data_IF_973295082282
#
_entry.id   IF_973295082282
#
_cell.length_a   1.000
_cell.length_b   1.000
_cell.length_c   1.000
_cell.angle_alpha   90.00
_cell.angle_beta   90.00
_cell.angle_gamma   90.00
#
_symmetry.space_group_name_H-M   'P 1'
#
loop_
_entity.id
_entity.type
_entity.pdbx_description
1 polymer ?
#
# COMPACT_ATOMS: atom_id res chain seq x y z
N UNK A 1 3.88 -9.87 69.56
CA UNK A 1 3.52 -8.77 69.08
C UNK A 1 4.58 -8.91 67.22
N UNK A 2 3.72 -9.68 66.64
CA UNK A 2 4.35 -10.19 65.13
C UNK A 2 3.31 -9.26 64.22
N UNK A 3 3.89 -8.67 63.86
CA UNK A 3 2.99 -7.83 62.76
C UNK A 3 3.43 -8.99 61.18
N UNK A 4 2.02 -9.24 61.21
CA UNK A 4 1.43 -9.97 59.76
C UNK A 4 1.96 -9.11 58.38
N UNK A 5 2.79 -9.48 57.39
CA UNK A 5 2.69 -8.30 56.79
C UNK A 5 1.59 -9.31 55.88
N UNK A 6 0.51 -8.49 55.52
CA UNK A 6 -0.02 -9.12 54.04
C UNK A 6 0.42 -8.68 52.84
N UNK A 7 0.83 -9.92 52.33
CA UNK A 7 1.14 -9.50 50.96
C UNK A 7 0.36 -9.66 49.77
N UNK A 8 -0.44 -8.68 49.61
CA UNK A 8 -1.46 -8.21 47.98
C UNK A 8 -0.62 -8.68 47.49
N UNK A 9 -0.80 -9.74 46.60
CA UNK A 9 -1.00 -9.91 45.30
C UNK A 9 -1.54 -9.48 44.66
N UNK A 10 -0.78 -7.87 44.12
CA UNK A 10 -1.08 -7.09 42.82
C UNK A 10 -1.09 -8.20 41.72
N UNK A 11 -2.06 -9.16 41.49
CA UNK A 11 -2.03 -9.87 39.75
C UNK A 11 -2.20 -8.26 39.09
N UNK A 12 -1.38 -8.15 37.96
CA UNK A 12 -1.52 -6.50 37.21
C UNK A 12 -2.29 -7.48 36.43
N UNK A 13 -3.82 -7.24 35.92
CA UNK A 13 -4.27 -7.78 34.89
C UNK A 13 -4.30 -6.97 33.82
N UNK A 14 -3.40 -7.03 33.12
CA UNK A 14 -3.24 -6.24 31.79
C UNK A 14 -3.62 -6.80 30.83
N UNK A 15 -5.13 -5.78 30.75
CA UNK A 15 -6.34 -6.03 29.92
C UNK A 15 -5.66 -5.64 28.93
N UNK A 16 -5.88 -5.89 27.03
CA UNK A 16 -5.31 -5.44 26.14
C UNK A 16 -6.44 -4.49 26.13
N UNK A 17 -5.52 -2.82 26.08
CA UNK A 17 -6.37 -1.77 25.75
C UNK A 17 -7.01 -2.08 24.23
N UNK A 18 -6.51 -2.42 23.64
CA UNK A 18 -6.67 -2.88 22.34
C UNK A 18 -8.34 -3.55 21.66
N UNK A 19 -9.56 -3.54 21.84
CA UNK A 19 -10.40 -4.11 21.76
C UNK A 19 -10.29 -3.93 20.02
N UNK A 20 -10.65 -5.56 19.23
CA UNK A 20 -10.81 -5.29 17.66
C UNK A 20 -12.25 -4.39 17.25
N UNK A 21 -11.68 -3.78 16.44
CA UNK A 21 -13.71 -3.36 15.64
C UNK A 21 -14.46 -4.34 15.32
N UNK A 22 -15.13 -4.20 15.62
CA UNK A 22 -16.40 -4.82 14.99
C UNK A 22 -16.20 -5.57 13.55
N UNK A 23 -16.89 -7.05 13.07
CA UNK A 23 -16.44 -7.30 11.70
C UNK A 23 -17.05 -6.62 10.76
N UNK A 24 -16.75 -6.49 9.84
CA UNK A 24 -17.02 -5.25 8.99
C UNK A 24 -18.56 -5.99 8.06
N UNK A 25 -19.61 -5.28 7.89
CA UNK A 25 -20.27 -6.12 7.61
C UNK A 25 -20.17 -6.30 5.44
N UNK A 26 -20.07 -7.57 5.10
CA UNK A 26 -19.95 -7.83 3.70
C UNK A 26 -20.52 -6.91 2.93
N UNK A 27 -21.20 -6.17 3.05
CA UNK A 27 -22.26 -5.63 1.84
C UNK A 27 -22.74 -4.36 2.65
N UNK A 28 -21.70 -3.40 2.73
CA UNK A 28 -22.36 -1.95 3.24
C UNK A 28 -22.07 -0.73 1.53
N UNK A 29 -23.36 -0.77 1.43
CA UNK A 29 -23.69 0.03 -0.10
C UNK A 29 -23.84 1.27 0.80
N UNK A 30 -24.18 1.48 1.94
CA UNK A 30 -24.13 3.18 2.18
C UNK A 30 -22.82 3.76 2.10
N UNK A 31 -21.79 3.05 2.09
CA UNK A 31 -20.47 3.85 2.13
C UNK A 31 -20.39 4.53 0.62
N UNK A 32 -20.89 3.84 -0.41
CA UNK A 32 -20.74 4.64 -2.09
C UNK A 32 -21.20 6.21 -1.63
N UNK A 33 -22.39 6.46 -0.75
CA UNK A 33 -22.44 7.63 -0.87
C UNK A 33 -21.76 8.48 0.27
N UNK A 34 -20.49 8.03 0.77
CA UNK A 34 -19.93 8.48 1.69
C UNK A 34 -18.85 9.35 1.05
N UNK A 35 -18.49 10.69 1.37
CA UNK A 35 -17.53 11.71 0.36
C UNK A 35 -16.29 10.69 1.10
N UNK A 36 -15.83 10.37 2.20
CA UNK A 36 -14.63 9.57 2.78
C UNK A 36 -14.60 8.90 1.92
N UNK A 37 -14.95 7.65 1.00
CA UNK A 37 -14.98 6.65 0.33
C UNK A 37 -14.97 7.27 -0.95
N UNK A 38 -15.17 8.18 -1.77
CA UNK A 38 -14.15 8.46 -3.09
C UNK A 38 -12.79 8.96 -2.42
N UNK A 39 -13.10 10.26 -1.82
CA UNK A 39 -11.30 10.39 -1.08
C UNK A 39 -10.52 9.30 -1.10
N UNK A 40 -10.73 8.16 -0.47
CA UNK A 40 -10.44 6.98 -0.05
C UNK A 40 -9.83 6.21 -1.26
N UNK A 41 -10.75 6.13 -2.36
CA UNK A 41 -10.35 5.55 -3.91
C UNK A 41 -9.31 6.86 -4.90
N UNK A 42 -9.67 7.73 -4.54
CA UNK A 42 -8.69 8.62 -5.18
C UNK A 42 -7.37 8.47 -4.56
N UNK A 43 -7.22 8.38 -3.01
CA UNK A 43 -5.95 8.27 -2.59
C UNK A 43 -5.30 7.46 -2.70
N UNK A 44 -6.25 6.03 -2.81
CA UNK A 44 -5.43 4.63 -3.60
C UNK A 44 -5.20 4.40 -4.88
N UNK A 45 -5.89 5.14 -5.90
CA UNK A 45 -5.28 5.52 -7.34
C UNK A 45 -4.03 6.27 -7.55
N UNK A 46 -3.87 7.84 -6.77
CA UNK A 46 -2.88 8.34 -6.58
C UNK A 46 -1.54 7.64 -6.22
N UNK A 47 -1.69 6.79 -4.88
CA UNK A 47 -0.47 6.51 -4.09
C UNK A 47 0.03 5.32 -5.47
N UNK A 48 -1.13 4.57 -5.98
CA UNK A 48 -0.44 3.31 -6.98
C UNK A 48 0.00 3.97 -8.27
N UNK A 49 -0.48 5.27 -8.84
CA UNK A 49 0.08 5.63 -9.95
C UNK A 49 1.43 6.14 -9.72
N UNK A 50 1.65 7.22 -8.35
CA UNK A 50 2.76 7.15 -7.81
C UNK A 50 4.44 6.01 -7.72
N UNK A 51 3.27 5.27 -6.92
CA UNK A 51 4.45 3.24 -6.65
C UNK A 51 4.66 3.55 -8.53
N UNK A 52 3.90 2.73 -9.22
CA UNK A 52 4.50 2.51 -10.00
C UNK A 52 5.13 3.34 -11.35
N UNK A 53 4.89 5.08 -11.08
CA UNK A 53 5.63 5.69 -11.83
C UNK A 53 7.25 5.89 -11.46
N UNK A 54 7.07 5.61 -10.03
CA UNK A 54 8.93 6.08 -9.45
C UNK A 54 9.64 4.36 -9.75
N UNK A 55 8.89 3.68 -9.45
CA UNK A 55 9.46 2.23 -9.21
C UNK A 55 10.12 1.79 -10.93
N UNK A 56 9.09 1.63 -12.10
CA UNK A 56 9.29 1.78 -13.18
C UNK A 56 10.36 2.15 -13.95
N UNK A 57 10.16 3.91 -13.37
CA UNK A 57 11.21 5.17 -14.37
C UNK A 57 12.61 4.25 -13.20
N UNK A 58 12.78 4.12 -12.05
CA UNK A 58 14.11 3.51 -11.53
C UNK A 58 14.72 2.42 -12.24
N UNK A 59 13.60 1.49 -12.74
CA UNK A 59 14.06 0.58 -13.25
C UNK A 59 14.82 0.81 -14.63
N UNK A 60 13.87 1.38 -15.09
CA UNK A 60 14.10 1.43 -16.95
C UNK A 60 15.67 2.23 -16.84
N UNK A 61 15.50 3.33 -15.62
CA UNK A 61 16.84 4.58 -15.67
C UNK A 61 18.22 3.63 -15.61
N UNK A 62 17.99 2.35 -14.79
CA UNK A 62 18.94 1.52 -14.28
C UNK A 62 19.39 1.03 -15.52
N UNK A 63 17.85 0.07 -16.30
CA UNK A 63 19.01 -0.68 -17.58
C UNK A 63 19.29 0.07 -18.27
N UNK A 64 18.53 1.51 -18.76
CA UNK A 64 19.73 2.68 -19.76
C UNK A 64 20.84 2.72 -19.84
N UNK A 65 21.22 2.29 -18.37
CA UNK A 65 23.18 2.75 -18.12
C UNK A 65 23.85 1.58 -18.94
N UNK A 66 24.61 2.02 -19.49
CA UNK A 66 26.13 1.66 -20.52
C UNK A 66 26.86 0.68 -19.92
N UNK A 67 27.37 1.76 -18.46
CA UNK A 67 28.52 1.51 -17.57
C UNK A 67 28.31 0.47 -16.35
N UNK A 68 28.89 -0.68 -16.16
CA UNK A 68 28.98 -1.81 -15.00
C UNK A 68 28.32 -1.27 -14.03
N UNK A 69 28.64 -0.22 -13.68
CA UNK A 69 28.72 0.38 -11.76
C UNK A 69 28.07 1.57 -11.95
N UNK A 70 27.34 2.13 -13.11
CA UNK A 70 27.06 3.68 -13.63
C UNK A 70 25.24 4.19 -13.14
N UNK A 71 24.74 2.98 -12.36
CA UNK A 71 23.68 2.67 -11.64
C UNK A 71 23.04 3.18 -10.36
N UNK A 72 21.92 3.04 -9.88
CA UNK A 72 21.29 2.90 -8.71
C UNK A 72 21.79 1.39 -8.01
N UNK A 73 21.99 0.59 -8.99
CA UNK A 73 21.75 -0.79 -9.03
C UNK A 73 20.71 -1.79 -8.60
N UNK A 74 21.25 -3.21 -8.16
CA UNK A 74 19.59 -4.21 -8.21
C UNK A 74 19.16 -3.34 -6.32
N UNK A 75 20.33 -2.84 -5.59
CA UNK A 75 20.17 -2.40 -4.14
C UNK A 75 19.02 -1.12 -4.50
N UNK A 76 19.32 -0.12 -5.27
CA UNK A 76 19.00 1.26 -5.26
C UNK A 76 17.25 0.75 -5.91
N UNK A 77 17.40 -0.25 -7.17
CA UNK A 77 15.55 -0.35 -7.01
C UNK A 77 14.97 -1.35 -5.98
N UNK A 78 15.91 -2.13 -5.34
CA UNK A 78 14.75 -2.62 -4.21
C UNK A 78 14.71 -1.47 -3.01
N UNK A 79 15.20 -0.48 -2.90
CA UNK A 79 15.65 0.81 -1.73
C UNK A 79 13.98 1.40 -3.09
N UNK A 80 13.66 1.48 -3.85
CA UNK A 80 12.57 2.28 -4.59
C UNK A 80 11.41 1.55 -4.62
N UNK A 81 11.12 0.41 -4.37
CA UNK A 81 9.90 -0.59 -4.07
C UNK A 81 9.78 -0.19 -2.62
N UNK A 82 10.84 -0.63 -1.71
CA UNK A 82 10.87 -0.70 -0.21
C UNK A 82 10.23 0.80 0.16
N UNK A 83 10.62 1.25 0.19
CA UNK A 83 10.82 3.06 0.15
C UNK A 83 9.43 3.58 -0.38
N UNK A 84 9.14 3.86 -1.49
CA UNK A 84 8.06 3.99 -2.10
C UNK A 84 6.33 3.42 -1.00
N UNK A 85 6.89 1.96 -0.91
CA UNK A 85 5.50 1.73 0.09
C UNK A 85 5.37 2.13 1.71
N UNK A 86 6.88 2.19 2.19
CA UNK A 86 6.86 2.81 2.95
C UNK A 86 6.04 4.38 2.96
N UNK A 87 6.58 5.48 2.25
CA UNK A 87 6.42 6.81 2.16
C UNK A 87 4.32 6.50 1.64
N UNK A 88 4.69 5.91 1.01
CA UNK A 88 2.66 6.12 0.51
C UNK A 88 1.74 5.27 1.80
N UNK A 89 2.26 4.22 2.30
CA UNK A 89 1.25 3.78 3.32
C UNK A 89 1.29 5.05 4.45
N UNK A 90 2.07 5.35 4.69
CA UNK A 90 2.68 6.48 5.43
C UNK A 90 1.71 7.59 5.44
N UNK A 91 1.81 8.01 4.12
CA UNK A 91 1.04 9.21 3.63
C UNK A 91 -1.00 9.16 3.59
N UNK A 92 -1.08 7.49 3.36
CA UNK A 92 -2.66 7.14 2.60
C UNK A 92 -3.10 6.14 4.23
N UNK A 93 -2.53 5.80 4.99
CA UNK A 93 -3.24 5.39 6.06
C UNK A 93 -4.13 6.05 6.73
N UNK A 94 -3.82 7.26 7.18
CA UNK A 94 -5.47 7.93 7.66
C UNK A 94 -6.16 8.73 6.55
N UNK A 95 -6.14 8.02 5.18
CA UNK A 95 -7.37 8.32 4.89
C UNK A 95 -7.72 6.95 3.73
N UNK A 96 -7.48 6.05 3.24
CA UNK A 96 -7.60 5.14 2.47
C UNK A 96 -7.42 3.51 3.37
N UNK A 97 -6.66 3.87 4.36
CA UNK A 97 -5.88 2.70 5.49
C UNK A 97 -4.68 2.03 4.69
N UNK A 98 -4.21 2.51 3.43
CA UNK A 98 -2.85 2.70 2.68
C UNK A 98 -2.74 0.88 2.33
N UNK A 99 -3.42 0.44 1.47
CA UNK A 99 -2.94 -1.05 0.74
C UNK A 99 -2.46 -0.58 -0.34
N UNK A 100 -2.75 -0.17 -1.69
CA UNK A 100 -1.47 0.23 -2.42
C UNK A 100 -1.77 -0.96 -3.33
N UNK A 101 -1.83 -1.75 -2.99
CA UNK A 101 -1.97 -3.18 -3.77
C UNK A 101 -3.72 -3.77 -3.58
N UNK A 102 -3.94 -4.89 -4.71
CA UNK A 102 -4.97 -5.19 -4.48
C UNK A 102 -5.05 -6.54 -3.55
N UNK A 103 -3.78 -7.30 -3.56
CA UNK A 103 -3.59 -8.59 -2.55
C UNK A 103 -3.46 -8.11 -1.60
N UNK A 104 -3.06 -6.94 -0.70
CA UNK A 104 -3.64 -6.73 0.70
C UNK A 104 -4.89 -5.64 0.96
N UNK A 105 -5.29 -5.55 0.29
CA UNK A 105 -7.16 -5.16 0.16
C UNK A 105 -7.51 -6.44 0.01
N UNK A 106 -7.35 -7.73 -0.80
CA UNK A 106 -8.05 -8.98 -0.13
C UNK A 106 -7.98 -9.84 0.80
N UNK A 107 -6.43 -9.85 1.12
CA UNK A 107 -6.73 -10.38 2.55
C UNK A 107 -6.81 -9.32 3.15
N UNK A 108 -7.08 -8.06 3.54
CA UNK A 108 -7.72 -7.47 4.53
C UNK A 108 -9.58 -7.87 4.45
N UNK A 109 -9.69 -8.09 3.19
CA UNK A 109 -11.23 -8.57 2.99
C UNK A 109 -11.69 -9.47 3.82
N UNK A 110 -10.62 -10.91 3.57
CA UNK A 110 -10.51 -12.03 3.46
C UNK A 110 -10.76 -12.17 5.52
N UNK A 111 -10.22 -10.91 6.11
CA UNK A 111 -10.14 -11.12 7.57
C UNK A 111 -11.44 -10.41 7.83
N UNK A 112 -12.18 -9.83 7.12
CA UNK A 112 -13.32 -9.21 7.64
C UNK A 112 -13.11 -7.82 8.49
N UNK A 113 -12.06 -7.13 7.57
CA UNK A 113 -11.77 -5.74 8.11
C UNK A 113 -12.07 -4.52 7.29
N UNK A 114 -12.57 -5.32 6.06
CA UNK A 114 -12.86 -4.70 4.92
C UNK A 114 -14.06 -4.73 3.87
N UNK A 115 -14.94 -4.06 4.13
CA UNK A 115 -16.36 -4.54 3.19
C UNK A 115 -15.94 -4.79 1.66
N UNK A 116 -16.88 -5.59 1.12
CA UNK A 116 -16.66 -5.65 -0.37
C UNK A 116 -16.95 -5.04 -1.58
N UNK A 117 -17.75 -3.67 -1.23
CA UNK A 117 -17.83 -2.42 -1.94
C UNK A 117 -16.65 -1.59 -2.07
N UNK A 118 -16.03 -1.55 -1.22
CA UNK A 118 -14.86 -0.83 -0.55
C UNK A 118 -13.73 -1.84 -1.55
N UNK A 119 -13.31 -3.25 -0.88
CA UNK A 119 -12.54 -4.11 -1.73
C UNK A 119 -12.32 -3.72 -3.11
N UNK A 120 -13.43 -4.17 -3.35
CA UNK A 120 -13.70 -3.95 -5.20
C UNK A 120 -13.39 -2.46 -5.60
N UNK A 121 -13.80 -1.06 -5.20
CA UNK A 121 -13.27 -0.28 -5.37
C UNK A 121 -11.58 0.19 -5.12
N UNK A 122 -11.45 -0.43 -4.06
CA UNK A 122 -9.68 -0.23 -4.08
C UNK A 122 -8.87 -0.90 -4.75
N UNK A 123 -9.18 -2.10 -5.18
CA UNK A 123 -8.71 -3.16 -6.90
C UNK A 123 -8.69 -2.24 -8.12
N UNK A 124 -9.83 -1.51 -8.58
CA UNK A 124 -10.28 -1.16 -9.49
C UNK A 124 -9.35 0.27 -9.47
N UNK A 125 -8.99 1.36 -8.71
CA UNK A 125 -8.63 2.23 -8.78
C UNK A 125 -7.06 1.44 -8.41
N UNK A 126 -6.37 0.62 -8.07
CA UNK A 126 -5.33 0.75 -7.88
C UNK A 126 -5.17 0.14 -9.02
N UNK A 127 -5.92 -0.95 -10.19
CA UNK A 127 -5.28 -1.42 -11.24
C UNK A 127 -5.06 0.07 -12.26
N UNK A 128 -5.93 1.01 -11.91
CA UNK A 128 -6.34 2.13 -12.81
C UNK A 128 -5.15 2.68 -12.72
N UNK A 129 -4.67 3.13 -11.61
CA UNK A 129 -3.74 4.34 -10.64
C UNK A 129 -1.84 3.06 -11.33
N UNK A 130 -2.13 2.26 -11.63
CA UNK A 130 -1.00 1.17 -11.61
C UNK A 130 -0.86 1.70 -13.35
N UNK A 131 -1.93 1.30 -14.06
CA UNK A 131 -1.69 1.15 -15.42
C UNK A 131 -1.42 3.10 -16.21
N UNK A 132 -1.77 4.03 -15.30
CA UNK A 132 -1.41 5.20 -15.42
C UNK A 132 -0.48 5.73 -15.51
N UNK A 133 0.58 5.47 -13.88
CA UNK A 133 1.74 5.21 -13.47
C UNK A 133 2.64 4.82 -14.25
N UNK A 134 2.43 3.35 -15.00
CA UNK A 134 3.23 2.89 -16.16
C UNK A 134 3.25 3.59 -17.63
N UNK A 135 2.03 3.88 -17.45
CA UNK A 135 1.64 4.71 -18.73
C UNK A 135 2.54 6.32 -18.88
N UNK A 136 2.51 7.00 -18.13
CA UNK A 136 3.38 8.25 -17.98
C UNK A 136 4.84 7.57 -18.00
N UNK A 137 5.45 6.36 -17.74
CA UNK A 137 6.91 6.47 -17.72
C UNK A 137 6.81 5.65 -19.31
N UNK A 138 6.16 5.39 -19.71
CA UNK A 138 6.26 5.04 -21.23
C UNK A 138 6.03 6.19 -22.14
N UNK A 139 4.94 7.59 -21.66
CA UNK A 139 4.90 9.14 -21.98
C UNK A 139 6.11 9.04 -22.25
N UNK A 140 7.52 9.80 -21.24
CA UNK A 140 8.07 10.02 -20.89
C UNK A 140 9.58 9.48 -21.54
N UNK A 141 9.52 7.75 -21.11
CA UNK A 141 10.89 7.43 -21.62
C UNK A 141 10.42 6.61 -22.77
N UNK A 142 9.90 6.73 -23.44
CA UNK A 142 9.14 6.10 -25.15
C UNK A 142 10.01 4.67 -25.44
N UNK A 143 11.32 5.47 -26.07
CA UNK A 143 12.53 4.39 -26.59
C UNK A 143 13.22 3.57 -25.44
N UNK A 144 13.85 3.98 -24.34
CA UNK A 144 14.30 3.08 -24.02
C UNK A 144 13.09 2.34 -22.98
N UNK A 145 11.99 2.30 -22.90
CA UNK A 145 10.70 1.82 -22.10
C UNK A 145 10.82 0.53 -22.88
N UNK A 146 10.50 0.48 -24.65
CA UNK A 146 9.86 -0.57 -25.33
C UNK A 146 11.19 -1.04 -25.83
N UNK A 147 12.63 -0.37 -25.62
CA UNK A 147 13.67 -1.51 -25.83
C UNK A 147 14.07 -2.57 -24.85
N UNK A 148 13.77 -1.95 -23.41
CA UNK A 148 14.28 -2.61 -22.31
C UNK A 148 12.77 -3.73 -21.83
N UNK A 149 12.44 -3.81 -22.41
CA UNK A 149 11.19 -4.77 -22.20
C UNK A 149 10.37 -3.92 -20.74
N UNK A 150 9.91 -2.62 -20.78
CA UNK A 150 9.15 -2.12 -19.73
C UNK A 150 8.10 -2.96 -19.70
N UNK A 151 7.37 -3.46 -20.98
CA UNK A 151 5.96 -4.34 -20.94
C UNK A 151 6.36 -5.82 -20.50
N UNK A 152 6.08 -6.16 -19.21
CA UNK A 152 5.80 -7.61 -18.73
C UNK A 152 6.76 -8.34 -19.39
N UNK A 153 8.22 -8.25 -19.47
CA UNK A 153 9.09 -9.74 -19.87
C UNK A 153 9.84 -9.43 -18.48
N UNK A 154 9.20 -10.43 -17.72
CA UNK A 154 9.71 -11.17 -16.59
C UNK A 154 9.79 -12.83 -17.63
#
# INVERSE_FOLDING_TARGET
MSKEVSEEGQTHSHGKDYVDPPPAPLLDLGELKSWSFYRALIAEFIATLLFLYVTVATVIGHKKQTGPCDGVGLLGIAWAFGGMIFVLVYCTAGISGGHINPAVTFGLFLARKVSLVRAVGYMIAQCLGAICGVGFVKAFMKTPYNTLGGELTL
#
